data_IF_177969302692
#
_entry.id   IF_177969302692
#
_cell.length_a   1.000
_cell.length_b   1.000
_cell.length_c   1.000
_cell.angle_alpha   90.00
_cell.angle_beta   90.00
_cell.angle_gamma   90.00
#
_symmetry.space_group_name_H-M   'P 1'
#
loop_
_entity.id
_entity.type
_entity.pdbx_description
1 polymer ?
#
# COMPACT_ATOMS: atom_id res chain seq x y z
N UNK A 1 -23.06 -14.76 -13.49
CA UNK A 1 -21.66 -14.93 -14.44
C UNK A 1 -21.15 -16.92 -13.72
N UNK A 2 -21.12 -16.91 -12.28
CA UNK A 2 -21.34 -17.69 -11.56
C UNK A 2 -22.36 -19.16 -11.24
N UNK A 3 -22.61 -20.07 -11.32
CA UNK A 3 -23.35 -20.77 -11.07
C UNK A 3 -23.10 -22.04 -9.79
N UNK A 4 -23.91 -21.88 -8.59
CA UNK A 4 -23.79 -22.57 -7.47
C UNK A 4 -24.48 -23.40 -7.06
N UNK A 5 -24.68 -24.94 -7.17
CA UNK A 5 -25.23 -26.30 -7.09
C UNK A 5 -26.37 -25.98 -5.85
N UNK A 6 -27.64 -25.87 -6.00
CA UNK A 6 -28.24 -25.62 -4.98
C UNK A 6 -28.36 -26.94 -3.72
N UNK A 7 -27.99 -26.67 -2.13
CA UNK A 7 -27.57 -27.66 -1.13
C UNK A 7 -28.88 -28.04 -0.96
N UNK A 8 -29.31 -29.47 -1.15
CA UNK A 8 -30.38 -30.44 -0.52
C UNK A 8 -30.02 -30.92 0.92
N UNK A 9 -29.88 -29.39 1.79
CA UNK A 9 -30.08 -29.74 3.14
C UNK A 9 -30.59 -31.37 4.05
N UNK A 10 -31.91 -31.34 3.25
CA UNK A 10 -32.61 -32.45 4.03
C UNK A 10 -32.04 -33.65 4.03
N UNK A 11 -31.10 -34.01 2.83
CA UNK A 11 -30.81 -35.16 2.62
C UNK A 11 -28.69 -34.95 2.58
N UNK A 12 -28.25 -34.08 3.34
CA UNK A 12 -27.09 -33.94 4.12
C UNK A 12 -26.66 -34.22 5.06
N UNK A 13 -25.56 -34.93 6.17
CA UNK A 13 -24.96 -35.34 6.78
C UNK A 13 -23.95 -35.30 7.18
N UNK A 14 -23.14 -35.30 8.19
CA UNK A 14 -21.74 -35.16 8.29
C UNK A 14 -20.70 -36.16 7.71
N UNK A 15 -21.14 -36.72 6.85
CA UNK A 15 -20.48 -37.71 5.57
C UNK A 15 -21.12 -37.50 4.36
N UNK A 16 -22.26 -36.61 4.43
CA UNK A 16 -23.09 -36.75 3.02
C UNK A 16 -23.49 -35.80 2.52
N UNK A 17 -22.70 -35.15 1.44
CA UNK A 17 -23.55 -33.71 0.71
C UNK A 17 -23.93 -34.19 -0.26
N UNK A 18 -25.15 -33.70 -0.45
CA UNK A 18 -26.32 -33.73 -1.57
C UNK A 18 -26.55 -32.54 -1.91
N UNK A 19 -26.18 -32.40 -3.02
CA UNK A 19 -26.04 -30.78 -4.01
C UNK A 19 -27.12 -31.40 -5.42
N UNK A 20 -27.69 -30.55 -6.29
CA UNK A 20 -27.99 -30.21 -6.98
C UNK A 20 -27.09 -30.88 -8.61
N UNK A 21 -27.96 -31.75 -8.65
CA UNK A 21 -26.87 -32.62 -10.38
C UNK A 21 -26.61 -31.44 -11.36
N UNK A 22 -25.51 -30.79 -11.50
CA UNK A 22 -24.86 -30.46 -12.69
C UNK A 22 -25.10 -31.19 -13.78
N UNK A 23 -25.25 -29.98 -15.16
CA UNK A 23 -24.42 -30.62 -16.44
C UNK A 23 -23.56 -29.61 -17.25
N UNK A 24 -22.24 -30.02 -17.70
CA UNK A 24 -21.73 -29.10 -17.84
C UNK A 24 -20.02 -29.45 -18.66
N UNK A 25 -19.58 -28.87 -19.63
CA UNK A 25 -18.59 -29.98 -20.04
C UNK A 25 -16.89 -29.15 -18.84
N UNK A 26 -16.23 -29.92 -18.68
CA UNK A 26 -15.20 -29.21 -17.58
C UNK A 26 -14.83 -28.51 -18.18
N UNK A 27 -13.77 -27.56 -17.34
CA UNK A 27 -13.54 -26.01 -18.19
C UNK A 27 -12.25 -26.39 -18.82
N UNK A 28 -11.42 -27.12 -18.40
CA UNK A 28 -10.38 -27.36 -18.85
C UNK A 28 -10.49 -28.32 -20.15
N UNK A 29 -11.39 -28.96 -20.55
CA UNK A 29 -12.07 -29.63 -22.05
C UNK A 29 -11.99 -28.42 -23.46
N UNK A 30 -10.56 -27.64 -23.63
CA UNK A 30 -10.86 -26.53 -24.63
C UNK A 30 -11.51 -27.42 -26.05
N UNK A 31 -11.55 -28.54 -26.08
CA UNK A 31 -11.66 -29.32 -27.57
C UNK A 31 -13.08 -29.64 -27.39
N UNK A 32 -14.04 -30.15 -26.45
CA UNK A 32 -15.38 -30.02 -26.09
C UNK A 32 -16.24 -28.47 -25.91
N UNK A 33 -15.53 -27.66 -25.35
CA UNK A 33 -15.74 -26.14 -24.89
C UNK A 33 -15.84 -26.01 -26.94
N UNK A 34 -14.77 -26.01 -27.58
CA UNK A 34 -15.18 -25.18 -28.55
C UNK A 34 -15.94 -25.82 -29.68
N UNK A 35 -16.33 -27.25 -29.93
CA UNK A 35 -17.47 -27.74 -30.01
C UNK A 35 -18.53 -27.40 -29.74
N UNK A 36 -18.81 -26.71 -28.86
CA UNK A 36 -20.01 -26.30 -28.18
C UNK A 36 -20.21 -24.80 -28.45
N UNK A 37 -19.27 -24.69 -28.82
CA UNK A 37 -19.65 -23.42 -29.31
C UNK A 37 -18.94 -22.10 -28.74
N UNK A 38 -18.44 -22.41 -27.38
CA UNK A 38 -17.97 -21.61 -26.32
C UNK A 38 -17.59 -20.65 -26.61
N UNK A 39 -17.72 -19.36 -26.50
CA UNK A 39 -16.30 -17.98 -26.83
C UNK A 39 -15.23 -18.29 -25.50
N UNK A 40 -14.29 -18.84 -25.92
CA UNK A 40 -12.92 -18.88 -24.63
C UNK A 40 -12.52 -17.44 -24.28
N UNK A 41 -12.64 -16.41 -25.22
CA UNK A 41 -11.82 -15.23 -24.64
C UNK A 41 -13.02 -14.10 -24.18
N UNK A 42 -14.45 -14.65 -23.88
CA UNK A 42 -15.25 -14.33 -22.80
C UNK A 42 -15.64 -14.65 -21.97
N UNK A 43 -15.16 -16.17 -22.11
CA UNK A 43 -15.25 -16.84 -20.64
C UNK A 43 -13.86 -16.85 -19.81
N UNK A 44 -12.58 -16.62 -20.72
CA UNK A 44 -11.67 -16.11 -19.75
C UNK A 44 -11.63 -15.04 -19.18
N UNK A 45 -12.40 -13.95 -19.41
CA UNK A 45 -12.39 -12.67 -18.99
C UNK A 45 -13.57 -12.34 -17.70
N UNK A 46 -14.66 -13.43 -17.87
CA UNK A 46 -15.83 -13.84 -16.83
C UNK A 46 -14.61 -14.37 -15.72
N UNK A 47 -14.23 -15.59 -15.90
CA UNK A 47 -13.64 -15.77 -14.88
C UNK A 47 -12.38 -14.82 -14.22
N UNK A 48 -11.56 -14.51 -14.18
CA UNK A 48 -11.64 -12.88 -13.63
C UNK A 48 -11.84 -12.30 -13.17
N UNK A 49 -13.18 -11.88 -13.56
CA UNK A 49 -14.51 -10.93 -13.11
C UNK A 49 -15.32 -11.60 -11.70
N UNK A 50 -14.93 -13.18 -12.32
CA UNK A 50 -15.96 -13.79 -11.20
C UNK A 50 -14.80 -13.85 -9.67
N UNK A 51 -13.94 -14.22 -9.91
CA UNK A 51 -12.60 -14.08 -8.94
C UNK A 51 -13.01 -12.35 -8.28
N UNK A 52 -12.96 -11.49 -8.85
CA UNK A 52 -12.54 -10.47 -8.63
C UNK A 52 -14.02 -10.01 -7.57
N UNK A 53 -14.94 -10.35 -8.05
CA UNK A 53 -16.18 -10.34 -7.03
C UNK A 53 -16.48 -10.98 -6.64
N UNK A 54 -16.10 -12.10 -6.49
CA UNK A 54 -15.76 -12.99 -4.71
C UNK A 54 -15.37 -12.38 -3.62
N UNK A 55 -13.98 -12.02 -3.89
CA UNK A 55 -12.72 -11.67 -3.20
C UNK A 55 -13.55 -9.70 -3.04
N UNK A 56 -13.85 -8.88 -3.34
CA UNK A 56 -14.20 -7.69 -3.27
C UNK A 56 -15.47 -7.67 -3.01
N UNK A 57 -16.62 -7.81 -3.52
CA UNK A 57 -18.14 -7.83 -3.57
C UNK A 57 -19.01 -8.60 -2.13
N UNK A 58 -18.38 -10.02 -2.23
CA UNK A 58 -18.97 -10.92 -1.67
C UNK A 58 -18.01 -11.21 -0.63
N UNK A 59 -16.96 -11.17 0.20
CA UNK A 59 -16.28 -11.27 1.39
C UNK A 59 -15.86 -12.71 0.91
N UNK A 60 -15.84 -13.26 0.17
CA UNK A 60 -15.44 -14.80 0.25
C UNK A 60 -15.35 -15.62 -1.17
N UNK A 61 -14.16 -15.97 -1.46
CA UNK A 61 -13.51 -16.47 -2.21
C UNK A 61 -13.25 -18.15 -2.57
N UNK A 62 -13.84 -18.69 -3.44
CA UNK A 62 -13.14 -19.78 -3.58
C UNK A 62 -11.57 -20.36 -3.92
N UNK A 63 -11.22 -20.79 -3.22
CA UNK A 63 -9.59 -20.69 -2.99
C UNK A 63 -8.97 -21.47 -3.48
N UNK A 64 -10.02 -22.28 -4.39
CA UNK A 64 -9.44 -23.53 -5.02
C UNK A 64 -10.15 -23.89 -6.46
N UNK A 65 -10.13 -22.38 -6.93
CA UNK A 65 -10.86 -22.76 -8.54
C UNK A 65 -10.07 -23.76 -9.57
N UNK A 66 -9.65 -24.72 -9.57
CA UNK A 66 -8.94 -25.47 -10.37
C UNK A 66 -9.84 -25.75 -11.14
N UNK A 67 -9.47 -26.32 -12.64
CA UNK A 67 -10.51 -27.23 -13.87
C UNK A 67 -11.21 -28.41 -13.13
N UNK A 68 -10.56 -29.21 -12.37
CA UNK A 68 -11.78 -30.15 -11.85
C UNK A 68 -13.08 -29.72 -11.34
N UNK A 69 -12.92 -28.20 -10.02
CA UNK A 69 -13.92 -28.17 -9.50
C UNK A 69 -15.10 -27.20 -10.23
N UNK A 70 -14.95 -27.08 -11.66
CA UNK A 70 -15.16 -25.59 -12.39
C UNK A 70 -15.70 -26.73 -13.66
N UNK A 71 -16.85 -26.28 -14.02
CA UNK A 71 -17.75 -26.68 -15.22
C UNK A 71 -18.32 -25.54 -16.40
N UNK A 72 -18.80 -25.87 -17.22
CA UNK A 72 -19.42 -24.52 -18.14
C UNK A 72 -20.55 -24.98 -18.47
N UNK A 73 -21.37 -24.71 -18.54
CA UNK A 73 -22.86 -24.78 -18.06
C UNK A 73 -23.65 -24.15 -20.04
N UNK A 74 -24.39 -24.49 -20.06
CA UNK A 74 -25.34 -23.46 -21.49
C UNK A 74 -24.79 -22.07 -21.84
N UNK A 75 -24.32 -22.02 -22.29
CA UNK A 75 -24.38 -20.08 -22.83
C UNK A 75 -22.95 -19.89 -22.02
N UNK A 76 -22.05 -20.38 -21.67
CA UNK A 76 -20.63 -20.22 -21.45
C UNK A 76 -20.51 -19.47 -20.34
N UNK A 77 -21.59 -20.27 -18.97
CA UNK A 77 -21.61 -20.31 -18.10
C UNK A 77 -20.76 -21.16 -17.30
N UNK A 78 -20.23 -20.26 -16.03
CA UNK A 78 -19.37 -20.79 -14.95
C UNK A 78 -20.43 -21.86 -14.06
N UNK A 79 -20.01 -22.76 -13.56
CA UNK A 79 -20.77 -23.78 -12.60
C UNK A 79 -19.18 -24.19 -11.56
N UNK A 80 -19.57 -24.14 -10.11
CA UNK A 80 -18.56 -24.66 -9.22
C UNK A 80 -19.26 -25.12 -8.60
N UNK A 81 -18.33 -26.37 -8.50
CA UNK A 81 -18.87 -27.73 -7.63
C UNK A 81 -18.13 -28.31 -6.53
N UNK A 82 -17.10 -27.73 -6.33
CA UNK A 82 -16.50 -27.98 -4.89
C UNK A 82 -16.13 -26.72 -4.28
N UNK A 83 -16.75 -26.53 -3.13
CA UNK A 83 -16.66 -25.50 -2.06
C UNK A 83 -15.44 -25.58 -0.75
N UNK A 84 -14.74 -26.60 -1.03
CA UNK A 84 -14.16 -27.46 0.53
C UNK A 84 -13.46 -26.36 1.21
N UNK A 85 -12.51 -25.65 0.35
CA UNK A 85 -11.90 -24.41 0.39
C UNK A 85 -11.74 -23.49 0.00
N UNK A 86 -12.57 -22.53 1.27
CA UNK A 86 -12.86 -21.17 1.00
C UNK A 86 -12.57 -20.58 1.46
N UNK A 87 -12.03 -19.10 1.20
CA UNK A 87 -11.17 -17.44 2.30
C UNK A 87 -12.43 -16.94 2.69
N UNK A 88 -12.10 -16.09 3.83
CA UNK A 88 -12.66 -14.86 3.65
C UNK A 88 -11.72 -13.72 4.42
N UNK A 89 -11.97 -12.53 3.95
CA UNK A 89 -11.31 -11.11 4.27
C UNK A 89 -12.01 -10.51 5.49
N UNK A 90 -11.08 -10.07 5.56
CA UNK A 90 -11.74 -8.95 7.08
C UNK A 90 -11.53 -7.67 6.32
N UNK A 91 -12.39 -6.81 6.80
CA UNK A 91 -12.54 -5.28 6.28
C UNK A 91 -11.03 -4.60 5.65
N UNK A 92 -10.24 -5.19 6.59
CA UNK A 92 -8.94 -4.41 6.87
C UNK A 92 -7.99 -5.33 5.51
N UNK A 93 -8.10 -6.52 5.54
CA UNK A 93 -7.44 -6.84 4.29
C UNK A 93 -8.07 -6.76 3.29
N UNK A 94 -9.15 -6.54 2.99
CA UNK A 94 -9.64 -6.00 1.58
C UNK A 94 -9.34 -4.87 1.56
N UNK A 95 -9.23 -4.20 2.74
CA UNK A 95 -8.57 -2.32 2.42
C UNK A 95 -7.78 -2.56 2.08
N UNK A 96 -6.83 -3.24 2.34
CA UNK A 96 -5.39 -3.57 2.03
C UNK A 96 -5.71 -3.91 0.84
N UNK A 97 -6.19 -4.76 0.09
CA UNK A 97 -5.58 -5.40 -1.21
C UNK A 97 -6.23 -4.50 -2.45
N UNK A 98 -7.55 -3.86 -2.03
CA UNK A 98 -7.93 -3.19 -2.86
C UNK A 98 -7.20 -1.78 -3.29
N UNK A 99 -6.80 -1.48 -2.48
CA UNK A 99 -5.70 -0.38 -2.36
C UNK A 99 -4.26 -0.97 -2.93
N UNK A 100 -3.94 -2.07 -2.58
CA UNK A 100 -2.32 -2.64 -3.02
C UNK A 100 -2.26 -2.79 -4.75
N UNK A 101 -3.93 -3.44 -4.84
CA UNK A 101 -3.93 -3.79 -6.43
C UNK A 101 -3.94 -2.90 -7.40
N UNK A 102 -5.00 -1.73 -6.63
CA UNK A 102 -4.98 -0.73 -7.56
C UNK A 102 -4.30 0.29 -7.95
N UNK A 103 -2.93 0.70 -6.80
CA UNK A 103 -1.99 0.86 -7.18
C UNK A 103 -0.64 -0.13 -7.80
N UNK A 104 -0.73 -1.20 -8.07
CA UNK A 104 -0.17 -2.02 -8.79
C UNK A 104 -0.47 -2.19 -9.97
N UNK A 105 -1.98 -1.51 -10.17
CA UNK A 105 -2.34 -2.00 -11.77
C UNK A 105 -2.55 -0.21 -12.61
N UNK A 106 -1.96 0.38 -11.89
CA UNK A 106 -1.89 1.65 -11.83
C UNK A 106 -0.01 2.47 -11.99
N UNK A 107 0.63 0.79 -11.91
CA UNK A 107 2.02 1.36 -11.95
C UNK A 107 2.71 2.22 -10.85
N UNK A 108 1.81 2.15 -10.01
CA UNK A 108 2.15 3.67 -8.69
C UNK A 108 2.64 2.48 -7.50
N UNK A 109 3.64 2.12 -8.24
CA UNK A 109 5.08 0.72 -6.83
C UNK A 109 5.30 1.66 -5.84
N UNK A 110 5.11 2.96 -5.22
CA UNK A 110 5.38 3.82 -4.42
C UNK A 110 3.95 3.54 -3.73
N UNK A 111 2.68 3.80 -4.15
CA UNK A 111 1.63 3.37 -3.46
C UNK A 111 1.40 1.75 -3.09
N UNK A 112 2.12 0.61 -3.64
CA UNK A 112 2.32 -0.56 -2.68
C UNK A 112 2.79 -0.49 -2.16
N UNK A 113 4.21 -0.10 -1.63
CA UNK A 113 5.12 -0.32 -0.55
C UNK A 113 3.92 0.83 0.47
N UNK A 114 3.61 1.53 0.12
CA UNK A 114 3.11 2.58 0.93
C UNK A 114 2.06 1.64 1.76
N UNK A 115 0.99 0.93 0.72
CA UNK A 115 -0.08 -0.32 1.50
C UNK A 115 0.46 -1.26 2.51
N UNK A 116 1.57 -2.03 2.00
CA UNK A 116 2.38 -2.50 2.81
C UNK A 116 2.70 -2.01 4.40
N UNK A 117 3.15 -1.13 4.39
CA UNK A 117 3.41 0.05 5.70
C UNK A 117 2.15 0.18 6.64
N UNK A 118 1.55 0.84 5.81
CA UNK A 118 -0.19 1.26 6.27
C UNK A 118 -0.79 0.05 6.96
N UNK A 119 -0.77 -0.91 6.42
CA UNK A 119 -1.21 -2.12 6.94
C UNK A 119 -0.78 -3.42 8.15
N UNK A 120 0.81 -2.40 8.33
CA UNK A 120 1.40 -3.15 9.39
C UNK A 120 2.40 -4.35 8.99
N UNK A 121 2.23 -4.93 7.82
CA UNK A 121 2.28 -6.03 7.52
C UNK A 121 4.14 -5.61 7.06
N UNK A 122 4.24 -4.58 6.82
CA UNK A 122 5.92 -4.39 6.74
C UNK A 122 6.07 -3.09 7.82
N UNK A 123 7.37 -3.48 8.44
CA UNK A 123 7.37 -2.27 9.30
C UNK A 123 7.38 -0.86 8.94
N UNK A 124 7.06 0.11 10.13
CA UNK A 124 7.38 1.34 10.06
C UNK A 124 8.99 1.98 9.71
N UNK A 125 9.54 0.72 9.77
CA UNK A 125 11.15 1.24 9.68
C UNK A 125 11.74 0.83 8.35
N UNK A 126 11.26 0.22 7.43
CA UNK A 126 11.28 -0.38 5.98
C UNK A 126 11.70 1.42 4.94
N UNK A 127 12.54 0.70 4.38
CA UNK A 127 12.95 2.28 3.10
C UNK A 127 11.86 1.84 2.10
N UNK A 128 10.42 2.90 2.31
CA UNK A 128 9.81 2.70 0.96
C UNK A 128 10.20 2.84 -0.58
N UNK A 129 11.18 3.97 -0.48
CA UNK A 129 11.95 3.65 -2.18
C UNK A 129 12.75 2.86 -2.41
N UNK A 130 13.77 2.05 -1.64
CA UNK A 130 14.26 0.99 -1.65
C UNK A 130 12.95 -0.23 -1.95
N UNK A 131 12.02 -0.12 -1.21
CA UNK A 131 10.95 -1.21 -1.23
C UNK A 131 9.86 -1.03 -3.11
N UNK A 132 9.94 0.24 -3.26
CA UNK A 132 9.32 0.74 -4.54
C UNK A 132 10.47 -0.09 -5.58
N UNK A 133 11.56 0.45 -5.34
CA UNK A 133 12.47 0.27 -6.55
C UNK A 133 12.62 -1.45 -7.03
N UNK A 134 12.42 -2.03 -5.88
CA UNK A 134 12.43 -3.37 -5.32
C UNK A 134 11.39 -4.27 -6.62
N UNK A 135 9.89 -3.78 -6.11
CA UNK A 135 8.81 -4.25 -6.49
C UNK A 135 8.58 -3.97 -8.06
N UNK A 136 8.78 -2.37 -8.59
CA UNK A 136 9.30 -1.81 -9.99
C UNK A 136 10.01 -2.74 -10.59
N UNK A 137 11.42 -3.11 -10.38
CA UNK A 137 12.51 -4.35 -11.24
C UNK A 137 11.51 -5.33 -11.44
N UNK A 138 10.82 -6.05 -10.65
CA UNK A 138 9.91 -7.38 -11.19
C UNK A 138 8.91 -6.87 -11.60
N UNK A 139 7.90 -6.39 -11.53
CA UNK A 139 6.62 -5.52 -11.91
C UNK A 139 6.29 -5.46 -13.59
N UNK A 140 7.67 -4.00 -13.64
CA UNK A 140 7.87 -3.27 -14.86
C UNK A 140 7.79 -4.19 -16.10
N UNK A 141 8.71 -5.66 -16.21
CA UNK A 141 8.86 -6.31 -17.17
C UNK A 141 7.50 -6.92 -17.52
N UNK A 142 6.57 -6.95 -17.16
CA UNK A 142 4.84 -7.85 -17.38
C UNK A 142 4.18 -7.15 -17.98
N UNK A 143 4.37 -5.68 -17.34
CA UNK A 143 2.94 -4.93 -18.15
C UNK A 143 3.02 -5.05 -19.17
N UNK A 144 1.44 -4.45 -19.39
CA UNK A 144 1.06 -4.62 -21.06
C UNK A 144 1.23 -6.17 -21.54
N UNK A 145 1.88 -7.06 -21.49
CA UNK A 145 1.89 -8.66 -21.79
C UNK A 145 0.93 -9.70 -21.86
N UNK A 146 0.97 -10.55 -22.73
CA UNK A 146 -0.29 -11.36 -22.32
C UNK A 146 0.21 -12.41 -21.29
N UNK A 147 -0.84 -13.47 -21.25
CA UNK A 147 -0.57 -14.57 -20.33
C UNK A 147 0.67 -15.60 -20.78
N UNK A 148 1.23 -15.71 -22.16
CA UNK A 148 1.85 -16.48 -22.99
C UNK A 148 3.56 -16.07 -22.88
N UNK A 149 3.24 -14.83 -22.48
CA UNK A 149 4.21 -13.84 -22.55
C UNK A 149 5.09 -13.58 -21.39
N UNK A 150 4.62 -14.18 -19.97
CA UNK A 150 4.73 -14.13 -18.98
C UNK A 150 4.29 -14.92 -18.15
N UNK A 151 5.52 -15.16 -17.06
CA UNK A 151 5.32 -16.38 -15.89
C UNK A 151 4.59 -15.47 -14.60
N UNK A 152 3.11 -15.43 -14.18
CA UNK A 152 2.81 -14.62 -13.04
C UNK A 152 3.25 -15.69 -11.58
N UNK A 153 3.48 -17.26 -12.13
CA UNK A 153 4.16 -17.91 -10.79
C UNK A 153 5.19 -16.99 -10.67
N UNK A 154 5.95 -17.28 -11.76
CA UNK A 154 7.90 -16.30 -11.39
C UNK A 154 7.74 -15.13 -10.71
N UNK A 155 6.77 -15.04 -11.42
CA UNK A 155 6.57 -12.94 -10.24
C UNK A 155 6.68 -12.87 -9.47
N UNK A 156 5.48 -13.43 -9.16
CA UNK A 156 4.85 -14.00 -7.07
C UNK A 156 6.00 -14.55 -6.87
N UNK A 157 6.91 -15.57 -7.15
CA UNK A 157 8.40 -16.08 -6.39
C UNK A 157 8.89 -15.11 -6.38
N UNK A 158 9.68 -14.52 -7.22
CA UNK A 158 10.19 -13.54 -7.32
C UNK A 158 9.79 -12.09 -5.90
N UNK A 159 7.91 -12.05 -6.03
CA UNK A 159 7.83 -10.82 -4.93
C UNK A 159 7.88 -11.88 -3.62
N UNK A 160 7.66 -12.74 -3.21
CA UNK A 160 7.87 -13.36 -1.87
C UNK A 160 9.58 -13.80 -1.58
N UNK A 161 10.15 -13.91 -2.68
CA UNK A 161 11.70 -13.78 -2.20
C UNK A 161 12.23 -12.17 -1.96
N UNK A 162 11.76 -11.52 -2.71
CA UNK A 162 12.04 -9.55 -2.02
C UNK A 162 11.32 -9.48 -0.95
N UNK A 163 10.45 -9.83 -0.47
CA UNK A 163 9.44 -9.58 0.85
C UNK A 163 10.35 -10.19 2.25
N UNK A 164 11.03 -11.21 1.73
CA UNK A 164 11.88 -11.54 2.76
C UNK A 164 13.17 -10.18 3.24
N UNK A 165 13.80 -9.43 2.28
CA UNK A 165 14.49 -8.44 2.65
C UNK A 165 14.04 -7.36 2.88
N UNK A 166 12.46 -6.78 3.50
CA UNK A 166 12.01 -6.08 3.72
C UNK A 166 10.84 -6.99 5.04
N UNK A 167 11.02 -7.59 5.60
CA UNK A 167 10.84 -8.14 6.74
C UNK A 167 9.01 -7.65 6.93
N UNK A 168 8.54 -8.49 5.75
CA UNK A 168 7.22 -8.85 5.35
C UNK A 168 6.72 -9.89 5.92
N UNK A 169 5.22 -9.63 6.44
CA UNK A 169 4.90 -10.27 7.34
C UNK A 169 3.80 -11.13 6.59
N UNK A 170 3.77 -12.33 6.16
CA UNK A 170 3.18 -13.60 5.24
C UNK A 170 2.07 -13.68 6.53
N UNK A 171 0.91 -13.27 5.10
CA UNK A 171 -0.62 -13.99 5.55
C UNK A 171 -1.14 -15.10 5.06
N UNK A 172 -1.26 -15.56 5.57
CA UNK A 172 -2.18 -17.28 4.67
C UNK A 172 -3.21 -16.85 4.09
N UNK A 173 -3.72 -15.74 4.60
CA UNK A 173 -5.17 -15.84 3.79
C UNK A 173 -4.76 -15.23 2.08
N UNK A 174 -3.42 -14.70 2.40
CA UNK A 174 -3.12 -13.97 1.14
C UNK A 174 -2.58 -14.96 0.26
N UNK A 175 -1.55 -15.85 1.02
CA UNK A 175 -1.13 -17.18 0.27
C UNK A 175 -2.14 -18.10 -0.55
N UNK A 176 -3.20 -17.93 -0.19
CA UNK A 176 -4.22 -18.74 -0.78
C UNK A 176 -4.97 -17.93 -1.64
N UNK A 177 -4.72 -16.43 -1.75
CA UNK A 177 -5.69 -15.68 -2.72
C UNK A 177 -4.20 -15.48 -3.82
N UNK A 178 -2.90 -16.11 -3.81
CA UNK A 178 -1.60 -16.00 -4.72
C UNK A 178 -2.22 -17.86 -5.35
N UNK A 179 -2.26 -18.99 -4.61
CA UNK A 179 -3.00 -19.55 -5.55
C UNK A 179 -3.73 -19.99 -6.15
N UNK A 180 -4.77 -19.02 -5.61
CA UNK A 180 -5.67 -19.41 -6.58
C UNK A 180 -5.73 -18.04 -7.87
N UNK A 181 -4.95 -16.74 -8.05
CA UNK A 181 -4.65 -16.31 -8.99
C UNK A 181 -3.26 -17.29 -10.07
N UNK A 182 -2.52 -18.03 -9.19
CA UNK A 182 -1.64 -18.96 -10.17
C UNK A 182 -2.60 -20.14 -10.95
N UNK A 183 -3.64 -20.67 -10.31
CA UNK A 183 -4.60 -21.33 -11.15
C UNK A 183 -5.55 -20.77 -11.96
N UNK A 184 -6.12 -19.73 -11.85
CA UNK A 184 -5.94 -18.75 -12.70
C UNK A 184 -5.31 -18.30 -13.48
N UNK A 185 -4.25 -18.33 -13.61
CA UNK A 185 -3.39 -17.99 -14.44
C UNK A 185 -3.13 -18.95 -15.38
N UNK A 186 -2.89 -20.58 -14.76
CA UNK A 186 -2.81 -21.86 -15.76
C UNK A 186 -4.21 -21.70 -16.23
N UNK A 187 -5.14 -22.00 -16.12
CA UNK A 187 -6.52 -22.02 -16.87
C UNK A 187 -6.71 -20.94 -17.86
N UNK A 188 -6.70 -19.85 -17.56
CA UNK A 188 -6.14 -18.95 -18.41
C UNK A 188 -5.41 -18.82 -19.74
N UNK A 189 -4.48 -19.02 -19.56
CA UNK A 189 -3.13 -19.94 -20.54
C UNK A 189 -3.91 -20.68 -21.23
N UNK A 190 -4.80 -22.09 -20.96
CA UNK A 190 -5.10 -22.96 -21.50
C UNK A 190 -6.56 -22.37 -22.50
N UNK A 191 -7.11 -21.47 -21.69
CA UNK A 191 -8.55 -21.29 -22.61
C UNK A 191 -8.58 -20.15 -23.18
N UNK A 192 -7.78 -19.00 -23.10
CA UNK A 192 -6.97 -17.77 -23.97
C UNK A 192 -6.15 -16.89 -23.70
N UNK A 193 -4.32 -17.29 -24.15
CA UNK A 193 -3.17 -17.45 -24.05
C UNK A 193 -3.15 -15.68 -24.44
N UNK A 194 -3.70 -15.22 -24.95
CA UNK A 194 -4.01 -13.43 -25.06
C UNK A 194 -4.01 -12.77 -24.41
N UNK A 195 -5.09 -13.06 -23.37
CA UNK A 195 -5.90 -12.76 -22.35
C UNK A 195 -4.58 -11.62 -21.76
N UNK A 196 -5.00 -10.22 -21.72
CA UNK A 196 -4.60 -9.39 -20.53
C UNK A 196 -4.95 -8.91 -19.50
N UNK A 197 -4.31 -9.86 -18.40
CA UNK A 197 -4.91 -9.48 -17.11
C UNK A 197 -5.32 -8.01 -16.20
N UNK A 198 -4.20 -7.50 -17.29
CA UNK A 198 -4.32 -5.90 -16.37
C UNK A 198 -5.42 -5.01 -17.33
N UNK A 199 -6.03 -5.18 -18.37
CA UNK A 199 -6.93 -4.41 -19.13
C UNK A 199 -8.43 -5.19 -18.75
N UNK A 200 -8.08 -6.85 -18.56
CA UNK A 200 -9.72 -6.98 -18.23
C UNK A 200 -9.53 -6.87 -16.63
N UNK A 201 -9.05 -6.49 -15.55
CA UNK A 201 -9.37 -7.02 -14.56
C UNK A 201 -9.44 -5.32 -13.44
N UNK A 202 -8.49 -4.17 -14.46
CA UNK A 202 -8.37 -2.94 -14.15
C UNK A 202 -9.40 -2.12 -13.88
N UNK A 203 -10.72 -1.98 -15.32
CA UNK A 203 -12.03 -1.53 -14.95
C UNK A 203 -12.86 -1.81 -13.73
N UNK A 204 -12.54 -3.44 -13.17
CA UNK A 204 -13.49 -3.85 -12.14
C UNK A 204 -12.89 -3.47 -11.14
N UNK A 205 -11.79 -3.13 -10.39
CA UNK A 205 -11.11 -2.84 -9.35
C UNK A 205 -11.46 -1.06 -9.45
N UNK A 206 -11.15 -0.72 -10.19
CA UNK A 206 -11.58 1.08 -10.34
C UNK A 206 -12.92 1.11 -10.04
N UNK A 207 -14.14 0.28 -10.67
CA UNK A 207 -15.58 0.60 -10.16
C UNK A 207 -15.26 0.26 -9.13
N UNK A 208 -15.04 -0.77 -8.72
CA UNK A 208 -14.99 -1.46 -7.14
C UNK A 208 -14.61 0.00 -5.95
N UNK A 209 -13.40 0.41 -6.35
CA UNK A 209 -12.85 1.53 -5.22
C UNK A 209 -13.63 2.47 -5.47
N UNK A 210 -14.09 3.21 -6.65
CA UNK A 210 -15.13 4.23 -6.77
C UNK A 210 -16.71 4.04 -5.86
N UNK A 211 -16.98 2.69 -5.90
CA UNK A 211 -18.06 2.47 -5.03
C UNK A 211 -18.28 2.76 -3.37
N UNK A 212 -16.41 2.16 -3.30
CA UNK A 212 -16.15 1.94 -1.46
C UNK A 212 -16.02 3.66 -1.27
N UNK A 213 -15.33 4.52 -2.10
CA UNK A 213 -15.36 5.67 -1.63
C UNK A 213 -16.18 7.18 -2.16
N UNK A 214 -17.44 6.01 -2.79
CA UNK A 214 -18.66 6.66 -2.89
C UNK A 214 -19.05 7.44 -1.45
N UNK A 215 -19.72 8.48 -2.20
CA UNK A 215 -19.99 9.43 -0.52
C UNK A 215 -20.97 8.66 0.11
N UNK A 216 -22.10 7.93 -0.80
CA UNK A 216 -22.82 7.08 0.25
C UNK A 216 -22.34 5.61 0.79
N UNK A 217 -21.32 5.24 0.63
CA UNK A 217 -20.74 4.58 1.46
C UNK A 217 -20.09 4.83 2.68
N UNK A 218 -19.52 6.41 2.61
CA UNK A 218 -19.11 7.28 3.57
C UNK A 218 -20.27 7.62 4.37
N UNK A 219 -21.75 7.38 3.82
CA UNK A 219 -22.56 8.64 4.43
C UNK A 219 -23.07 6.93 5.42
N UNK A 220 -23.35 5.82 4.85
CA UNK A 220 -23.59 4.51 5.73
C UNK A 220 -22.79 4.54 6.67
N UNK A 221 -21.56 4.40 6.13
CA UNK A 221 -20.57 4.07 7.68
C UNK A 221 -20.68 5.01 8.66
N UNK A 222 -21.47 6.37 8.56
CA UNK A 222 -21.20 7.51 9.19
C UNK A 222 -22.50 7.43 9.98
N UNK A 223 -23.91 7.03 9.21
CA UNK A 223 -24.97 6.59 10.18
C UNK A 223 -25.29 5.26 10.96
N UNK A 224 -24.34 4.29 10.58
CA UNK A 224 -23.85 2.82 11.24
C UNK A 224 -22.87 3.41 12.40
N UNK A 225 -22.12 4.20 12.38
CA UNK A 225 -21.48 4.78 13.79
C UNK A 225 -21.93 5.62 14.61
N UNK A 226 -23.03 6.98 13.87
CA UNK A 226 -23.79 7.92 14.63
C UNK A 226 -24.19 7.50 15.91
N UNK A 227 -24.91 6.37 15.68
CA UNK A 227 -25.12 5.92 17.38
C UNK A 227 -24.05 5.76 18.66
N UNK A 228 -23.17 5.22 18.32
CA UNK A 228 -21.69 5.08 18.99
C UNK A 228 -21.13 6.79 19.06
N UNK A 229 -21.32 7.19 18.37
CA UNK A 229 -20.64 8.70 18.22
C UNK A 229 -21.64 9.68 19.26
N UNK A 230 -23.07 9.60 19.19
CA UNK A 230 -23.91 10.29 19.90
C UNK A 230 -23.93 9.66 21.57
N UNK A 231 -23.48 8.61 21.53
CA UNK A 231 -23.13 8.13 22.98
C UNK A 231 -21.94 8.77 23.66
N UNK A 232 -20.94 9.10 22.61
CA UNK A 232 -19.64 9.73 22.73
C UNK A 232 -19.23 11.10 22.87
N UNK A 233 -20.80 11.69 22.25
CA UNK A 233 -21.00 13.11 22.29
C UNK A 233 -20.95 14.28 23.59
N UNK A 234 -21.14 13.72 24.49
CA UNK A 234 -20.89 14.52 26.09
C UNK A 234 -19.22 14.74 26.29
N UNK A 235 -18.45 13.55 25.32
CA UNK A 235 -17.48 13.70 25.92
C UNK A 235 -15.87 14.50 24.14
N UNK A 236 -16.61 14.52 23.46
CA UNK A 236 -16.40 15.22 21.97
C UNK A 236 -15.83 16.17 22.06
N UNK A 237 -16.88 17.61 23.07
CA UNK A 237 -16.24 19.06 23.21
C UNK A 237 -14.38 18.68 24.10
N UNK A 238 -14.49 17.90 24.92
CA UNK A 238 -13.16 17.77 25.83
C UNK A 238 -12.48 17.10 25.48
N UNK A 239 -12.54 16.12 24.03
CA UNK A 239 -11.82 15.34 23.30
C UNK A 239 -11.00 16.35 22.37
N UNK A 240 -11.95 16.93 21.52
CA UNK A 240 -11.40 18.15 20.65
C UNK A 240 -10.99 19.50 21.24
N UNK A 241 -11.06 19.96 22.68
CA UNK A 241 -10.53 20.87 23.76
C UNK A 241 -9.44 20.47 24.14
N UNK A 242 -8.86 18.98 24.51
CA UNK A 242 -7.69 18.30 25.24
C UNK A 242 -6.63 18.39 23.93
N UNK A 243 -6.93 18.21 22.35
CA UNK A 243 -6.21 17.41 21.45
C UNK A 243 -5.81 19.03 20.72
N UNK A 244 -6.62 19.65 20.72
CA UNK A 244 -6.43 21.50 20.55
C UNK A 244 -5.17 22.14 21.52
N UNK A 245 -5.35 21.84 23.06
CA UNK A 245 -4.85 22.01 23.95
C UNK A 245 -3.09 21.24 23.77
N UNK A 246 -3.20 19.79 23.47
CA UNK A 246 -1.96 18.97 23.34
C UNK A 246 -1.29 19.33 21.94
N UNK A 247 -2.04 20.07 21.31
CA UNK A 247 -1.13 20.42 19.90
C UNK A 247 -0.75 22.04 19.96
N UNK A 248 -1.13 22.68 20.84
CA UNK A 248 -0.45 24.46 21.36
C UNK A 248 0.45 23.63 22.36
N UNK A 249 0.23 22.53 22.86
CA UNK A 249 1.46 22.51 23.79
C UNK A 249 2.62 21.63 23.16
N UNK A 250 2.70 20.95 22.07
CA UNK A 250 3.84 20.45 20.97
C UNK A 250 4.31 21.89 20.12
N UNK A 251 3.03 22.87 20.04
CA UNK A 251 4.02 23.62 19.42
C UNK A 251 4.81 24.93 20.43
N UNK A 252 4.27 24.88 21.74
CA UNK A 252 5.22 25.41 22.57
C UNK A 252 6.72 25.09 22.73
N UNK A 253 6.31 23.69 22.72
CA UNK A 253 7.62 22.94 22.99
C UNK A 253 8.61 22.79 22.06
N UNK A 254 7.89 23.55 20.95
CA UNK A 254 9.28 23.47 19.51
C UNK A 254 9.49 25.36 19.65
N UNK A 255 8.26 26.11 19.99
CA UNK A 255 8.95 27.72 20.32
C UNK A 255 10.40 27.72 20.95
N UNK A 256 10.34 26.59 22.42
CA UNK A 256 11.19 27.38 23.65
C UNK A 256 12.87 26.17 22.47
N UNK A 257 12.25 25.30 22.46
CA UNK A 257 13.52 24.93 21.60
C UNK A 257 14.10 25.63 20.25
N UNK A 258 13.07 26.07 19.63
CA UNK A 258 13.94 27.27 18.70
C UNK A 258 14.71 28.64 19.17
N UNK A 259 13.41 28.84 20.07
CA UNK A 259 14.14 30.42 20.93
C UNK A 259 16.00 29.98 21.37
N UNK A 260 15.91 28.68 22.40
CA UNK A 260 17.33 28.56 22.68
C UNK A 260 18.10 27.91 21.55
N UNK A 261 18.05 27.83 20.57
CA UNK A 261 18.54 27.73 19.22
C UNK A 261 18.95 28.81 18.58
N UNK A 262 17.79 29.64 18.49
CA UNK A 262 18.08 31.21 18.30
C UNK A 262 18.92 32.08 18.65
N UNK A 263 18.75 32.29 20.14
CA UNK A 263 19.71 32.70 21.34
C UNK A 263 21.24 32.12 21.24
N UNK A 264 21.59 30.95 20.88
CA UNK A 264 22.70 30.23 20.93
C UNK A 264 23.25 30.65 19.94
N UNK A 265 22.79 30.69 18.30
CA UNK A 265 23.27 30.97 17.28
C UNK A 265 23.63 32.67 17.27
N UNK A 266 22.83 33.94 17.76
CA UNK A 266 23.17 35.22 18.55
C UNK A 266 23.76 35.31 18.94
N UNK A 267 24.56 34.27 20.10
CA UNK A 267 25.75 34.67 20.71
C UNK A 267 26.97 34.02 20.54
N UNK A 268 26.86 32.84 19.44
CA UNK A 268 28.24 32.81 18.63
C UNK A 268 28.10 33.46 17.72
N UNK A 269 27.29 33.76 17.45
CA UNK A 269 27.72 35.14 16.02
C UNK A 269 28.17 36.33 16.54
N UNK A 270 27.84 37.13 17.87
CA UNK A 270 28.38 38.22 18.52
C UNK A 270 30.00 37.42 18.94
N UNK A 271 29.95 36.33 19.23
CA UNK A 271 31.63 36.18 20.07
C UNK A 271 31.69 36.42 18.44
N UNK A 272 31.62 35.23 17.63
CA UNK A 272 32.82 35.53 16.01
C UNK A 272 33.05 36.47 15.49
N UNK A 273 31.89 37.55 15.73
CA UNK A 273 32.09 39.26 15.03
C UNK A 273 33.12 39.77 15.98
N UNK A 274 33.51 39.49 17.33
CA UNK A 274 33.95 40.09 18.24
C UNK A 274 35.49 40.02 18.25
N UNK A 275 35.98 38.53 17.66
CA UNK A 275 36.83 37.78 17.85
C UNK A 275 37.81 38.30 16.15
N UNK A 276 37.09 38.97 15.48
CA UNK A 276 37.40 38.79 13.86
C UNK A 276 37.74 40.52 13.98
N UNK A 277 36.97 41.35 14.77
CA UNK A 277 37.28 42.68 15.40
C UNK A 277 38.63 43.12 16.08
N UNK A 278 38.86 41.85 16.67
CA UNK A 278 39.97 41.75 17.40
C UNK A 278 41.29 41.35 16.68
N UNK A 279 40.96 40.41 15.90
CA UNK A 279 41.89 39.89 15.13
C UNK A 279 42.48 41.33 14.24
N UNK A 280 41.46 41.79 13.71
CA UNK A 280 41.70 42.71 12.85
C UNK A 280 42.26 44.41 13.16
N UNK A 281 41.78 44.57 14.62
CA UNK A 281 43.00 45.53 15.53
C UNK A 281 44.52 45.49 15.83
N UNK A 282 44.21 44.28 15.94
CA UNK A 282 45.70 43.40 16.45
C UNK A 282 46.42 43.87 15.51
N UNK A 283 46.37 43.21 13.90
CA UNK A 283 47.32 43.48 12.53
C UNK A 283 46.83 45.14 12.09
N UNK A 284 45.84 46.39 12.18
CA UNK A 284 46.15 47.21 12.42
C UNK A 284 47.11 47.54 13.41
N UNK A 285 47.55 47.26 14.58
CA UNK A 285 48.40 48.18 15.56
C UNK A 285 49.56 48.11 15.12
N UNK A 286 50.08 46.36 14.61
CA UNK A 286 51.53 45.99 14.21
C UNK A 286 51.95 46.85 12.92
N UNK A 287 50.69 47.63 12.26
CA UNK A 287 51.12 48.06 10.69
C UNK A 287 51.20 49.51 11.36
N UNK A 288 51.09 50.31 12.32
CA UNK A 288 50.85 51.34 13.12
C UNK A 288 52.04 51.76 13.93
N UNK A 289 52.37 50.72 14.43
CA UNK A 289 53.73 50.24 15.24
C UNK A 289 55.39 50.82 14.47
N UNK A 290 54.73 49.52 12.88
CA UNK A 290 56.10 49.80 12.13
C UNK A 290 56.09 51.17 11.82
N UNK A 291 54.83 52.20 11.62
CA UNK A 291 55.17 53.41 10.83
C UNK A 291 55.39 54.47 11.74
N UNK A 292 55.97 53.90 13.26
CA UNK A 292 56.48 54.77 14.03
C UNK A 292 55.29 55.64 14.99
N UNK A 293 54.00 55.23 14.77
CA UNK A 293 52.82 55.82 15.50
C UNK A 293 52.50 55.07 16.43
N UNK A 294 53.22 54.75 17.52
CA UNK A 294 53.51 54.23 18.87
C UNK A 294 52.00 54.01 19.39
N UNK A 295 51.73 55.44 19.53
CA UNK A 295 50.55 56.16 20.68
C UNK A 295 48.76 55.41 20.02
N UNK A 296 49.00 55.38 18.89
CA UNK A 296 47.71 55.04 17.91
C UNK A 296 47.69 53.48 17.71
N UNK A 297 49.03 53.11 17.64
CA UNK A 297 49.26 51.23 17.83
C UNK A 297 48.25 50.60 19.22
N UNK A 298 49.42 51.72 20.39
CA UNK A 298 48.91 51.45 21.78
C UNK A 298 47.15 51.15 22.10
N UNK A 299 47.03 52.25 21.30
CA UNK A 299 45.49 52.23 21.66
C UNK A 299 44.45 51.19 20.70
N UNK A 300 45.17 50.85 19.77
CA UNK A 300 44.35 49.74 19.09
C UNK A 300 44.24 48.56 19.82
N UNK A 301 45.39 47.87 19.79
CA UNK A 301 46.09 46.70 20.41
C UNK A 301 44.80 46.27 21.85
N UNK A 302 44.54 47.77 23.00
CA UNK A 302 43.67 47.88 24.07
C UNK A 302 42.34 47.85 23.25
N UNK A 303 42.12 48.24 22.28
CA UNK A 303 41.00 48.01 22.19
C UNK A 303 40.42 46.60 21.18
N UNK A 304 41.32 46.40 20.81
CA UNK A 304 41.44 44.90 20.52
C UNK A 304 41.38 43.53 21.64
N UNK A 305 42.15 44.38 22.70
CA UNK A 305 41.89 43.46 23.79
C UNK A 305 40.49 43.07 24.69
N UNK A 306 39.66 44.42 24.69
CA UNK A 306 38.40 44.90 24.54
C UNK A 306 37.69 44.05 24.27
N UNK A 307 37.77 43.73 22.50
CA UNK A 307 36.94 43.15 22.02
C UNK A 307 37.25 41.45 22.19
N UNK A 308 38.30 41.23 22.17
CA UNK A 308 38.90 39.57 22.01
C UNK A 308 37.98 39.22 23.74
N UNK A 309 38.09 39.97 24.61
CA UNK A 309 37.86 39.93 26.21
C UNK A 309 36.40 39.44 26.36
N UNK A 310 35.44 40.18 25.40
CA UNK A 310 34.10 39.81 24.78
C UNK A 310 33.72 38.88 23.68
N UNK A 311 34.72 38.05 22.93
CA UNK A 311 34.71 37.18 22.55
C UNK A 311 34.67 35.34 23.18
N UNK A 312 34.99 35.80 24.30
CA UNK A 312 34.85 34.19 25.20
C UNK A 312 33.97 34.30 25.87
#
# INVERSE_FOLDING_TARGET
MLYVPKVHWDLCSEEVLTTERIYGTPVGDITQLKADGVDLKRLAEEGVIIFFTQVFKHNFFHADMHPGNIFVGPEGRYIGVDFGIMGVLDESDKDFLANMLLAFFNQDYHGVAKAYIESGWASTSTDVHAFERAIGRICEPMFEKSLEEISFGQVLMDLMAEAKNFDITVQPQLLLLDKTLLNIEGLGRQLYPQLDLWATAKPFLEDLVKEKYSMQSTIKKLQEKAPELLKEMPELPSLVLNALKQMNNISNIQNEQTKAIINQLKDNSNRQTSAIFSGALLILSGVLVVNYLLIAGGVSAVVALVFWMKSR
#
